data_IF_850721650338
#
_entry.id   IF_850721650338
#
_cell.length_a   1.000
_cell.length_b   1.000
_cell.length_c   1.000
_cell.angle_alpha   90.00
_cell.angle_beta   90.00
_cell.angle_gamma   90.00
#
_symmetry.space_group_name_H-M   'P 1'
#
loop_
_entity.id
_entity.type
_entity.pdbx_description
1 polymer ?
#
# COMPACT_ATOMS: atom_id res chain seq x y z
N UNK A 1 33.59 21.59 1.31
CA UNK A 1 33.52 20.17 2.25
C UNK A 1 32.25 19.53 2.02
N UNK A 2 32.36 18.56 1.02
CA UNK A 2 30.94 17.69 0.65
C UNK A 2 31.13 16.41 1.51
N UNK A 3 30.19 16.79 2.50
CA UNK A 3 29.57 15.13 3.28
C UNK A 3 29.36 14.66 2.69
N UNK A 4 29.96 13.37 2.29
CA UNK A 4 29.39 12.13 1.80
C UNK A 4 28.24 11.82 2.30
N UNK A 5 27.07 12.15 2.30
CA UNK A 5 26.13 11.68 2.86
C UNK A 5 26.20 9.90 2.32
N UNK A 6 25.58 9.02 3.60
CA UNK A 6 25.81 8.01 3.47
C UNK A 6 24.89 7.22 3.15
N UNK A 7 24.79 7.20 1.50
CA UNK A 7 23.40 6.54 1.30
C UNK A 7 23.45 5.15 1.10
N UNK A 8 22.35 4.33 1.01
CA UNK A 8 22.28 2.84 1.08
C UNK A 8 21.16 2.59 -0.38
N UNK A 9 21.55 1.70 -1.37
CA UNK A 9 20.64 1.75 -1.90
C UNK A 9 20.23 0.24 -1.69
N UNK A 10 19.37 -0.28 -2.18
CA UNK A 10 18.77 -1.46 -2.12
C UNK A 10 17.79 -1.55 -3.26
N UNK A 11 18.05 -2.63 -4.13
CA UNK A 11 17.64 -3.35 -5.31
C UNK A 11 16.43 -4.21 -4.57
N UNK A 12 15.20 -3.93 -5.51
CA UNK A 12 13.60 -4.96 -5.35
C UNK A 12 13.57 -6.07 -6.77
N UNK A 13 14.57 -6.84 -6.68
CA UNK A 13 14.66 -7.65 -7.78
C UNK A 13 13.29 -8.36 -8.03
N UNK A 14 12.34 -8.36 -6.90
CA UNK A 14 11.07 -9.18 -7.47
C UNK A 14 10.15 -8.50 -8.31
N UNK A 15 9.91 -7.23 -8.03
CA UNK A 15 9.57 -6.37 -9.27
C UNK A 15 10.06 -5.95 -9.86
N UNK A 16 9.60 -6.17 -10.93
CA UNK A 16 9.69 -6.00 -12.54
C UNK A 16 8.75 -4.41 -13.02
N UNK A 17 9.27 -3.33 -12.86
CA UNK A 17 8.86 -1.96 -13.00
C UNK A 17 8.53 -2.36 -15.02
N UNK A 18 8.74 -2.73 -16.13
CA UNK A 18 8.10 -3.15 -16.97
C UNK A 18 6.69 -3.68 -16.96
N UNK A 19 6.18 -3.98 -16.05
CA UNK A 19 4.73 -4.80 -15.84
C UNK A 19 4.23 -3.50 -15.10
N UNK A 20 2.90 -3.30 -15.18
CA UNK A 20 2.06 -2.07 -14.39
C UNK A 20 2.14 -2.51 -12.84
N UNK A 21 1.66 -3.80 -12.66
CA UNK A 21 1.49 -4.13 -10.97
C UNK A 21 2.76 -4.18 -10.09
N UNK A 22 4.45 -4.80 -10.97
CA UNK A 22 5.19 -3.94 -9.89
C UNK A 22 5.78 -3.27 -10.16
N UNK A 23 5.53 -2.13 -10.87
CA UNK A 23 5.80 -0.43 -11.16
C UNK A 23 4.34 -0.13 -9.82
N UNK A 24 3.49 -0.21 -10.22
CA UNK A 24 2.52 0.23 -8.83
C UNK A 24 3.05 -0.50 -7.19
N UNK A 25 3.24 -1.39 -7.19
CA UNK A 25 3.74 -2.15 -5.99
C UNK A 25 5.04 -1.29 -5.79
N UNK A 26 5.47 -0.93 -6.75
CA UNK A 26 7.29 -0.01 -6.01
C UNK A 26 6.46 1.43 -5.52
N UNK A 27 5.54 1.71 -6.46
CA UNK A 27 5.36 3.12 -5.76
C UNK A 27 4.17 2.93 -4.22
N UNK A 28 3.63 1.76 -4.44
CA UNK A 28 2.90 1.73 -3.22
C UNK A 28 3.88 1.48 -1.74
N UNK A 29 4.99 0.89 -2.41
CA UNK A 29 6.30 0.34 -0.94
C UNK A 29 6.66 1.92 -0.87
N UNK A 30 7.60 2.87 -1.72
CA UNK A 30 7.77 3.99 -1.79
C UNK A 30 6.71 4.84 -0.75
N UNK A 31 5.47 5.00 -0.66
CA UNK A 31 4.22 5.62 -0.51
C UNK A 31 4.76 5.14 1.19
N UNK A 32 4.34 3.84 1.92
CA UNK A 32 4.59 3.06 2.45
C UNK A 32 5.86 3.56 3.68
N UNK A 33 7.08 3.46 2.95
CA UNK A 33 8.31 3.87 3.32
C UNK A 33 8.21 5.45 4.09
N UNK A 34 7.85 6.25 3.19
CA UNK A 34 7.37 7.74 3.19
C UNK A 34 7.00 7.68 4.73
N UNK A 35 5.50 6.94 4.73
CA UNK A 35 4.96 7.13 6.05
C UNK A 35 5.74 7.21 7.28
N UNK A 36 5.97 5.85 7.13
CA UNK A 36 6.89 5.53 8.22
C UNK A 36 8.16 6.46 8.71
N UNK A 37 8.85 6.88 8.15
CA UNK A 37 9.92 7.94 8.09
C UNK A 37 9.20 9.31 8.79
N UNK A 38 8.42 9.63 9.05
CA UNK A 38 7.39 10.81 9.54
C UNK A 38 7.84 11.54 8.60
N UNK A 39 7.60 12.22 7.17
CA UNK A 39 7.85 12.93 6.22
C UNK A 39 8.69 14.08 6.26
N UNK A 40 9.93 13.30 7.09
CA UNK A 40 11.46 14.62 6.50
C UNK A 40 11.86 15.03 5.58
N UNK A 41 12.42 16.05 5.65
CA UNK A 41 12.90 16.92 3.84
C UNK A 41 13.58 15.78 3.31
N UNK A 42 13.99 14.66 3.83
CA UNK A 42 14.79 13.74 2.87
C UNK A 42 14.17 12.20 3.29
N UNK A 43 12.96 12.14 2.90
CA UNK A 43 12.39 10.96 2.39
C UNK A 43 13.24 9.82 1.71
N UNK A 44 12.73 8.32 1.80
CA UNK A 44 12.90 7.39 1.11
C UNK A 44 12.83 8.09 -0.89
N UNK A 45 13.82 7.60 -1.63
CA UNK A 45 13.59 7.84 -3.07
C UNK A 45 13.53 6.91 -3.84
N UNK A 46 13.29 6.73 -5.56
CA UNK A 46 13.16 5.64 -6.10
C UNK A 46 13.61 5.46 -7.18
N UNK A 47 14.87 4.85 -7.99
CA UNK A 47 15.15 5.14 -9.34
C UNK A 47 14.84 3.77 -9.43
N UNK A 48 14.57 3.72 -11.20
CA UNK A 48 14.29 2.45 -12.07
C UNK A 48 15.81 2.42 -12.47
N UNK A 49 15.92 0.56 -12.28
CA UNK A 49 18.14 0.49 -12.94
C UNK A 49 17.69 -0.70 -13.89
N UNK A 50 18.06 -0.60 -15.05
CA UNK A 50 17.79 -1.48 -16.33
C UNK A 50 18.48 -3.16 -15.56
N UNK A 51 17.66 -4.31 -16.21
CA UNK A 51 18.40 -5.17 -15.61
C UNK A 51 17.63 -6.21 -16.84
N UNK A 52 18.90 -6.20 -17.96
CA UNK A 52 18.43 -7.04 -19.35
C UNK A 52 17.24 -6.06 -19.80
N UNK A 53 16.25 -7.30 -19.88
CA UNK A 53 14.99 -6.58 -20.73
C UNK A 53 13.92 -5.77 -19.64
N UNK A 54 14.41 -6.11 -18.61
CA UNK A 54 13.17 -5.45 -16.95
C UNK A 54 14.07 -4.21 -16.59
N UNK A 55 12.95 -3.62 -15.73
CA UNK A 55 13.67 -2.53 -14.76
C UNK A 55 12.89 -3.20 -13.53
N UNK A 56 14.29 -2.59 -12.50
CA UNK A 56 13.93 -3.10 -11.09
C UNK A 56 14.34 -1.53 -10.19
N UNK A 57 13.01 -1.75 -9.16
CA UNK A 57 13.09 -0.79 -8.23
C UNK A 57 14.40 -0.77 -7.55
N UNK A 58 15.19 1.10 -7.53
CA UNK A 58 16.02 0.41 -6.64
C UNK A 58 15.83 1.82 -5.51
N UNK A 59 15.36 1.84 -4.19
CA UNK A 59 15.02 2.37 -3.15
C UNK A 59 16.44 2.95 -2.54
N UNK A 60 16.70 4.17 -1.94
CA UNK A 60 18.11 5.14 -1.89
C UNK A 60 17.46 5.50 -0.42
N UNK A 61 18.30 5.89 0.32
CA UNK A 61 18.37 6.17 1.84
C UNK A 61 19.02 6.99 2.09
N UNK A 62 18.89 7.85 2.78
CA UNK A 62 20.26 9.33 2.96
C UNK A 62 20.64 9.58 4.42
N UNK A 63 19.62 8.81 4.99
CA UNK A 63 19.03 9.66 6.92
C UNK A 63 20.06 8.44 7.63
N UNK A 64 20.69 8.86 8.70
CA UNK A 64 20.92 7.95 9.65
C UNK A 64 20.04 7.35 10.34
N UNK A 65 20.19 5.84 10.77
CA UNK A 65 19.27 4.95 11.12
C UNK A 65 17.89 4.35 9.68
N UNK A 66 18.38 5.05 8.66
CA UNK A 66 17.76 4.72 7.70
C UNK A 66 17.97 3.09 7.58
N UNK A 67 17.04 2.39 6.50
CA UNK A 67 17.49 0.77 5.96
C UNK A 67 18.81 1.07 5.43
N UNK A 68 19.63 0.10 5.42
CA UNK A 68 21.04 -0.41 5.33
C UNK A 68 21.44 -1.40 4.33
N UNK A 69 20.25 -2.24 4.88
CA UNK A 69 20.43 -4.11 4.00
C UNK A 69 18.71 -3.91 3.59
N UNK A 70 19.18 -5.64 2.83
CA UNK A 70 17.54 -6.19 2.95
C UNK A 70 16.69 -6.62 3.90
N UNK A 71 17.27 -7.31 5.07
CA UNK A 71 16.85 -7.42 6.45
C UNK A 71 16.08 -6.21 6.56
N UNK A 72 16.71 -4.58 7.19
CA UNK A 72 16.67 -3.35 7.48
C UNK A 72 15.36 -3.23 6.89
N UNK A 73 15.12 -3.26 5.83
CA UNK A 73 14.17 -3.21 4.55
C UNK A 73 12.98 -3.70 5.32
N UNK A 74 13.13 -5.11 5.35
CA UNK A 74 12.10 -6.01 5.80
C UNK A 74 11.78 -5.37 7.03
N UNK A 75 12.35 -5.13 8.11
CA UNK A 75 11.86 -4.73 9.59
C UNK A 75 11.15 -3.83 9.49
N UNK A 76 11.34 -2.80 9.11
CA UNK A 76 10.74 -1.25 8.55
C UNK A 76 9.28 -1.28 8.11
N UNK A 77 9.47 -2.42 7.39
CA UNK A 77 7.65 -2.78 6.20
C UNK A 77 7.11 -3.45 7.07
N UNK A 78 7.67 -4.50 7.97
CA UNK A 78 7.05 -5.21 9.37
C UNK A 78 6.36 -4.35 10.26
N UNK A 79 7.36 -3.61 10.36
CA UNK A 79 6.65 -2.66 11.54
C UNK A 79 5.74 -1.45 11.43
N UNK A 80 5.55 -1.16 9.89
CA UNK A 80 4.72 -0.59 9.02
C UNK A 80 3.32 -1.18 8.86
N UNK A 81 3.22 -2.06 8.40
CA UNK A 81 2.53 -2.83 8.51
C UNK A 81 1.49 -3.43 9.43
N UNK A 82 2.07 -3.64 10.39
CA UNK A 82 1.55 -3.71 11.89
C UNK A 82 0.73 -2.53 12.56
N UNK A 83 1.60 -1.51 12.75
CA UNK A 83 1.30 -0.03 12.65
C UNK A 83 -0.18 0.41 12.39
N UNK A 84 -0.43 -0.18 10.97
CA UNK A 84 -1.44 0.01 9.96
C UNK A 84 -2.73 -1.09 10.46
N UNK A 85 -2.46 -2.12 10.99
CA UNK A 85 -3.97 -3.02 10.79
C UNK A 85 -4.85 -3.35 11.48
N UNK A 86 -4.68 -2.15 12.65
CA UNK A 86 -6.24 -1.72 13.60
C UNK A 86 -6.84 -0.37 13.44
N UNK A 87 -5.82 0.40 12.82
CA UNK A 87 -6.26 1.70 12.34
C UNK A 87 -6.47 1.74 11.03
N UNK A 88 -6.49 0.59 10.30
CA UNK A 88 -6.91 0.21 8.48
C UNK A 88 -8.16 0.77 8.18
N UNK A 89 -7.77 1.77 7.24
CA UNK A 89 -9.50 2.33 6.49
C UNK A 89 -9.96 1.29 6.05
N UNK A 90 -9.90 0.15 6.30
CA UNK A 90 -10.85 -1.23 5.57
C UNK A 90 -11.49 -1.92 6.68
N UNK A 91 -11.60 -1.09 7.93
CA UNK A 91 -12.01 -1.50 8.99
C UNK A 91 -13.60 -0.83 9.63
N UNK A 92 -13.98 0.15 8.39
CA UNK A 92 -15.16 0.54 9.13
C UNK A 92 -16.43 -0.59 8.41
N UNK A 93 -16.63 -1.09 7.67
CA UNK A 93 -17.59 -1.89 6.96
C UNK A 93 -16.91 -3.29 6.83
N UNK A 94 -17.66 -4.05 5.86
CA UNK A 94 -17.60 -5.51 4.96
C UNK A 94 -17.47 -5.20 3.32
N UNK A 95 -17.86 -4.16 2.88
CA UNK A 95 -18.25 -3.72 1.60
C UNK A 95 -18.29 -1.97 1.62
N UNK A 96 -17.83 -1.59 0.42
CA UNK A 96 -17.91 -0.29 -0.04
C UNK A 96 -19.26 0.07 -0.14
N UNK A 97 -20.52 -0.85 -0.75
CA UNK A 97 -21.88 -0.86 -1.16
C UNK A 97 -22.85 -0.46 0.27
N UNK A 98 -22.39 0.19 1.02
CA UNK A 98 -23.37 0.69 1.98
C UNK A 98 -24.39 2.18 1.79
N UNK A 99 -25.10 2.02 2.79
CA UNK A 99 -26.18 3.24 2.51
C UNK A 99 -25.20 4.80 2.84
N UNK A 100 -25.95 6.07 2.04
CA UNK A 100 -25.24 6.98 2.30
C UNK A 100 -24.96 7.62 3.50
N UNK A 101 -25.78 7.70 4.32
CA UNK A 101 -25.60 7.52 6.02
C UNK A 101 -24.59 6.47 6.74
N UNK A 102 -24.79 5.44 6.39
CA UNK A 102 -23.27 4.54 6.66
C UNK A 102 -22.01 5.18 6.36
N UNK A 103 -21.61 5.23 4.93
CA UNK A 103 -20.71 6.16 4.49
C UNK A 103 -20.38 7.71 5.03
N UNK A 104 -21.49 8.41 5.31
CA UNK A 104 -21.19 9.77 5.42
C UNK A 104 -21.04 9.27 7.04
N UNK A 105 -21.17 8.91 7.94
CA UNK A 105 -20.53 8.54 9.34
C UNK A 105 -19.03 8.07 9.03
N UNK A 106 -18.80 7.17 8.06
CA UNK A 106 -17.12 6.98 8.13
C UNK A 106 -16.38 7.72 7.68
N UNK A 107 -16.89 9.06 6.54
CA UNK A 107 -16.05 9.85 6.12
C UNK A 107 -15.84 10.97 6.75
N UNK A 108 -16.60 11.35 7.49
CA UNK A 108 -17.17 12.75 8.58
C UNK A 108 -15.98 12.70 9.56
N UNK A 109 -16.07 10.68 10.33
CA UNK A 109 -15.13 10.48 11.19
C UNK A 109 -13.37 10.51 10.69
N UNK A 110 -13.40 10.59 9.58
CA UNK A 110 -12.04 10.15 8.81
C UNK A 110 -11.75 12.02 8.60
N UNK A 111 -12.24 12.38 8.13
CA UNK A 111 -12.04 13.81 8.28
C UNK A 111 -11.80 15.17 9.45
N UNK A 112 -12.80 14.58 10.28
CA UNK A 112 -12.46 14.91 11.57
C UNK A 112 -11.09 14.63 12.46
N UNK A 113 -10.22 13.33 12.11
CA UNK A 113 -9.28 12.85 12.58
C UNK A 113 -8.27 13.24 11.84
N UNK A 114 -8.53 13.77 10.51
CA UNK A 114 -7.18 13.98 9.79
C UNK A 114 -6.55 15.41 10.21
N UNK A 115 -4.83 14.55 10.04
CA UNK A 115 -4.19 15.55 10.07
C UNK A 115 -2.75 16.06 9.29
N UNK A 116 -2.18 16.77 8.74
CA UNK A 116 -1.15 16.51 7.43
C UNK A 116 -0.22 15.51 7.73
N UNK A 117 0.11 15.01 8.87
CA UNK A 117 0.92 13.62 8.81
C UNK A 117 -0.32 12.43 9.44
N UNK A 118 -1.22 12.62 9.70
CA UNK A 118 -2.42 11.70 9.92
C UNK A 118 -3.35 11.63 8.76
N UNK A 119 -3.64 11.28 7.33
CA UNK A 119 -4.80 11.91 6.54
C UNK A 119 -5.38 10.51 6.01
N UNK A 120 -4.76 9.24 6.34
CA UNK A 120 -5.15 7.95 5.52
C UNK A 120 -6.44 7.93 5.10
N UNK A 121 -7.23 7.84 6.62
CA UNK A 121 -8.41 7.43 6.81
C UNK A 121 -9.50 8.09 5.36
N UNK A 122 -8.88 9.46 5.23
CA UNK A 122 -9.67 10.54 4.80
C UNK A 122 -9.25 10.48 2.90
N UNK A 123 -8.49 10.35 3.13
CA UNK A 123 -7.69 10.05 1.40
C UNK A 123 -8.47 8.30 1.08
N UNK A 124 -8.06 7.78 1.82
CA UNK A 124 -9.33 6.30 1.21
C UNK A 124 -11.13 6.46 1.44
N UNK A 125 -11.55 7.45 2.21
CA UNK A 125 -12.52 7.86 1.94
C UNK A 125 -13.19 8.38 0.75
N UNK A 126 -12.33 9.10 0.46
CA UNK A 126 -12.21 10.24 -0.64
C UNK A 126 -12.41 9.48 -2.29
N UNK A 127 -11.40 8.52 -1.93
CA UNK A 127 -10.56 7.47 -3.22
C UNK A 127 -11.80 6.23 -3.24
N UNK A 128 -12.99 5.65 -2.12
CA UNK A 128 -13.74 5.15 -1.94
C UNK A 128 -15.17 5.33 -2.71
N UNK A 129 -15.39 6.60 -2.60
CA UNK A 129 -17.11 6.82 -3.05
C UNK A 129 -17.03 8.06 -2.47
N UNK A 130 -18.65 8.57 -2.92
CA UNK A 130 -19.39 9.77 -2.55
C UNK A 130 -20.77 9.68 -2.44
N UNK A 131 -21.03 9.83 -0.97
CA UNK A 131 -22.51 9.67 -0.39
C UNK A 131 -23.21 10.48 -1.21
N UNK A 132 -23.02 11.51 -2.03
CA UNK A 132 -24.21 12.24 -3.12
C UNK A 132 -24.43 11.26 -4.31
N UNK A 133 -23.37 10.64 -4.48
CA UNK A 133 -23.40 9.37 -5.99
C UNK A 133 -24.03 7.84 -5.19
N UNK A 134 -25.35 7.53 -5.82
CA UNK A 134 -25.60 6.48 -5.57
C UNK A 134 -26.31 5.78 -6.87
N UNK A 135 -25.91 4.17 -6.49
CA UNK A 135 -26.38 3.03 -7.64
C UNK A 135 -27.64 3.13 -7.58
N UNK A 136 -27.92 1.90 -8.40
CA UNK A 136 -29.21 1.94 -8.90
C UNK A 136 -30.43 0.88 -7.30
N UNK A 137 -29.67 0.62 -6.47
CA UNK A 137 -29.93 0.49 -5.45
C UNK A 137 -30.29 1.24 -4.50
N UNK A 138 -29.83 2.06 -4.65
CA UNK A 138 -29.78 3.19 -3.39
C UNK A 138 -28.35 3.01 -2.55
N UNK A 139 -27.32 2.47 -2.80
CA UNK A 139 -26.08 2.46 -2.17
C UNK A 139 -25.14 3.39 -2.62
N UNK A 140 -24.74 4.01 -1.81
CA UNK A 140 -23.27 4.58 -2.41
C UNK A 140 -22.34 4.04 -3.84
N UNK A 141 -22.08 4.64 -4.54
CA UNK A 141 -21.71 4.30 -5.91
C UNK A 141 -20.10 4.53 -5.64
N UNK A 142 -19.22 2.90 -5.74
CA UNK A 142 -17.94 2.81 -5.72
C UNK A 142 -17.31 3.68 -6.69
N UNK A 143 -16.09 3.83 -6.45
CA UNK A 143 -15.08 4.32 -7.74
C UNK A 143 -14.33 3.45 -8.29
N UNK A 144 -13.37 3.62 -9.00
CA UNK A 144 -12.26 2.58 -9.73
C UNK A 144 -11.44 2.46 -8.50
N UNK A 145 -11.59 2.82 -7.45
CA UNK A 145 -10.20 2.01 -6.51
C UNK A 145 -10.94 0.46 -6.15
N UNK A 146 -12.19 0.06 -5.99
CA UNK A 146 -12.65 -0.74 -6.36
C UNK A 146 -12.00 -2.03 -7.27
N UNK A 147 -11.00 -2.52 -7.00
CA UNK A 147 -10.54 -3.50 -8.33
C UNK A 147 -11.23 -4.74 -8.61
N UNK A 148 -12.83 -5.02 -7.52
CA UNK A 148 -13.21 -6.46 -7.51
C UNK A 148 -14.47 -6.06 -8.56
N UNK A 149 -14.46 -7.29 -9.29
CA UNK A 149 -15.58 -6.81 -9.87
C UNK A 149 -16.67 -8.40 -10.17
N UNK A 150 -17.89 -8.89 -10.31
CA UNK A 150 -18.37 -10.08 -10.16
C UNK A 150 -18.66 -10.78 -8.79
N UNK A 151 -18.69 -12.02 -8.80
CA UNK A 151 -18.90 -12.60 -7.25
C UNK A 151 -17.92 -12.42 -6.30
N UNK A 152 -16.81 -11.77 -6.71
CA UNK A 152 -15.95 -11.67 -5.83
C UNK A 152 -16.07 -9.93 -5.43
N UNK A 153 -16.76 -9.34 -5.29
CA UNK A 153 -16.60 -7.82 -5.20
C UNK A 153 -17.84 -7.70 -3.57
N UNK A 154 -18.15 -9.05 -3.40
CA UNK A 154 -18.88 -9.01 -1.67
C UNK A 154 -17.62 -9.50 -0.99
N UNK A 155 -17.67 -8.81 0.10
CA UNK A 155 -16.57 -8.73 1.20
C UNK A 155 -14.96 -8.03 0.92
N UNK A 156 -14.78 -7.13 -0.03
CA UNK A 156 -13.98 -5.96 -0.81
C UNK A 156 -13.32 -5.19 0.76
N UNK A 157 -13.83 -4.39 1.07
CA UNK A 157 -12.92 -4.08 2.12
C UNK A 157 -12.39 -5.11 3.91
N UNK A 158 -13.44 -6.28 3.61
CA UNK A 158 -12.86 -7.56 4.58
C UNK A 158 -11.87 -8.20 3.77
N UNK A 159 -11.95 -8.61 2.66
CA UNK A 159 -10.44 -8.84 2.20
C UNK A 159 -9.08 -8.15 1.63
N UNK A 160 -9.37 -7.18 1.51
CA UNK A 160 -8.28 -5.83 2.05
C UNK A 160 -7.92 -6.03 3.23
N UNK A 161 -8.81 -6.31 4.15
CA UNK A 161 -8.30 -6.05 5.65
C UNK A 161 -7.95 -7.63 5.54
N UNK A 162 -8.33 -8.23 5.43
CA UNK A 162 -7.58 -9.79 5.60
C UNK A 162 -5.88 -10.12 4.74
N UNK A 163 -5.76 -8.93 3.38
CA UNK A 163 -4.39 -9.24 3.23
C UNK A 163 -3.76 -8.26 3.40
N UNK A 164 -3.91 -7.51 4.65
CA UNK A 164 -2.84 -6.64 5.35
C UNK A 164 -2.51 -8.07 6.57
N UNK A 165 -3.87 -8.35 7.29
CA UNK A 165 -3.35 -8.90 8.00
C UNK A 165 -2.22 -10.32 8.62
N UNK A 166 -2.56 -10.79 6.93
CA UNK A 166 -2.32 -12.30 6.52
C UNK A 166 -0.52 -11.78 5.89
N UNK A 167 -0.26 -10.58 5.48
CA UNK A 167 1.02 -10.47 4.76
C UNK A 167 1.89 -10.51 5.72
N UNK A 168 3.02 -10.97 6.11
CA UNK A 168 3.79 -11.69 6.69
C UNK A 168 5.13 -11.32 6.37
N UNK A 169 6.54 -11.53 6.87
CA UNK A 169 8.15 -11.29 6.73
C UNK A 169 8.24 -12.03 5.20
N UNK A 170 7.92 -13.40 5.36
CA UNK A 170 8.27 -14.38 3.77
C UNK A 170 7.71 -13.71 2.93
N UNK A 171 5.80 -12.88 3.31
CA UNK A 171 5.47 -13.02 1.65
C UNK A 171 6.00 -11.42 1.40
N UNK A 172 6.36 -10.75 2.29
CA UNK A 172 7.31 -9.00 1.48
C UNK A 172 8.81 -9.67 1.16
N UNK A 173 9.43 -10.88 1.62
CA UNK A 173 11.07 -11.44 1.17
C UNK A 173 10.67 -11.76 -0.65
N UNK A 174 9.64 -12.47 -0.36
CA UNK A 174 9.67 -13.34 -1.83
C UNK A 174 9.23 -12.43 -2.72
N UNK A 175 8.15 -11.16 -2.85
CA UNK A 175 7.55 -10.31 -3.39
C UNK A 175 8.70 -9.43 -4.00
N UNK A 176 9.65 -9.12 -3.05
CA UNK A 176 10.48 -7.62 -3.20
C UNK A 176 11.54 -8.20 -3.41
N UNK A 177 12.14 -9.40 -3.37
CA UNK A 177 13.99 -9.92 -3.87
C UNK A 177 13.92 -11.37 -4.65
N UNK A 178 12.73 -12.02 -4.59
CA UNK A 178 12.69 -13.26 -5.81
C UNK A 178 11.66 -13.64 -6.76
N UNK A 179 12.10 -13.87 -7.58
CA UNK A 179 11.16 -13.95 -8.53
C UNK A 179 10.02 -14.75 -8.23
N UNK A 180 8.75 -13.96 -8.78
CA UNK A 180 6.87 -14.70 -8.98
C UNK A 180 6.85 -15.82 -9.17
N UNK A 181 5.97 -15.99 -8.19
CA UNK A 181 5.75 -17.52 -7.94
C UNK A 181 4.03 -17.92 -7.59
N UNK A 182 3.38 -18.38 -7.65
CA UNK A 182 1.99 -19.15 -7.56
C UNK A 182 2.69 -20.06 -5.84
N UNK A 183 2.93 -19.30 -4.85
CA UNK A 183 3.05 -20.16 -3.94
C UNK A 183 1.99 -19.55 -2.71
N UNK A 184 1.28 -18.79 -2.68
CA UNK A 184 0.71 -18.35 -1.42
C UNK A 184 -1.06 -18.98 -1.59
N UNK A 185 -1.51 -19.82 -0.70
CA UNK A 185 -2.55 -20.25 -0.89
C UNK A 185 -3.47 -19.71 -0.83
N UNK A 186 -4.04 -19.03 0.06
CA UNK A 186 -5.10 -17.83 0.09
C UNK A 186 -4.75 -16.85 1.67
N UNK A 187 -4.89 -15.44 2.12
CA UNK A 187 -5.54 -15.15 0.91
C UNK A 187 -4.13 -14.48 0.01
N UNK A 188 -5.28 -14.34 -1.18
CA UNK A 188 -4.27 -14.18 -2.71
C UNK A 188 -5.30 -13.14 -3.53
N UNK A 189 -4.76 -12.15 -4.17
CA UNK A 189 -5.17 -11.52 -5.06
C UNK A 189 -5.29 -12.08 -6.38
N UNK A 190 -4.05 -13.32 -6.59
CA UNK A 190 -3.83 -13.71 -7.81
C UNK A 190 -3.73 -12.61 -8.93
N UNK A 191 -2.74 -11.82 -8.24
CA UNK A 191 -2.57 -10.44 -9.71
C UNK A 191 -1.20 -11.65 -9.94
N UNK A 192 -0.70 -11.22 -11.25
CA UNK A 192 0.60 -11.60 -11.88
C UNK A 192 1.45 -10.33 -12.70
N UNK A 193 2.14 -10.04 -11.34
CA UNK A 193 3.74 -9.07 -12.09
C UNK A 193 4.32 -9.94 -13.35
#
# INVERSE_FOLDING_TARGET
MTRFENRSDITLEGLDGSNLLGFLAALGLLRLLDSVGGGTAHGPTMRWQPAGSTWHPVVSFSQDGAPASKEDLLDALEAAIEAQSDESPFTWAKDTAVSPEEFRRFAQAAALRARPDERRAADFAAAFACEALLDRQGRVQDSALRTMSGAGHQHYLESMLLLVRSTNREHLEHALFERWAYRDERPSMRWDP
#
